data_IF_342570350823
#
_entry.id   IF_342570350823
#
_cell.length_a   1.000
_cell.length_b   1.000
_cell.length_c   1.000
_cell.angle_alpha   90.00
_cell.angle_beta   90.00
_cell.angle_gamma   90.00
#
_symmetry.space_group_name_H-M   'P 1'
#
loop_
_entity.id
_entity.type
_entity.pdbx_description
1 polymer ?
#
# COMPACT_ATOMS: atom_id res chain seq x y z
N UNK A 1 31.42 -0.08 -20.86
CA UNK A 1 29.75 0.51 -21.26
C UNK A 1 29.25 0.55 -19.24
N UNK A 2 30.03 1.11 -18.79
CA UNK A 2 30.45 1.44 -17.18
C UNK A 2 30.00 2.23 -16.02
N UNK A 3 30.06 3.52 -16.51
CA UNK A 3 29.83 4.13 -15.69
C UNK A 3 28.75 5.45 -15.60
N UNK A 4 28.05 5.76 -17.17
CA UNK A 4 27.24 6.76 -17.18
C UNK A 4 25.61 5.92 -16.84
N UNK A 5 25.67 4.31 -17.20
CA UNK A 5 24.48 3.37 -17.12
C UNK A 5 24.58 3.70 -15.40
N UNK A 6 25.39 3.65 -14.61
CA UNK A 6 25.19 3.06 -13.12
C UNK A 6 24.57 4.56 -12.85
N UNK A 7 25.35 5.93 -13.04
CA UNK A 7 24.75 6.93 -12.31
C UNK A 7 23.74 7.70 -12.64
N UNK A 8 23.01 7.26 -13.75
CA UNK A 8 21.10 7.35 -13.99
C UNK A 8 20.59 5.85 -13.63
N UNK A 9 21.28 5.24 -12.71
CA UNK A 9 20.34 4.51 -11.63
C UNK A 9 20.40 4.86 -10.43
N UNK A 10 21.20 5.96 -9.91
CA UNK A 10 21.58 6.52 -8.54
C UNK A 10 20.68 8.07 -8.66
N UNK A 11 20.26 8.73 -9.40
CA UNK A 11 19.92 9.81 -9.71
C UNK A 11 18.86 10.12 -10.64
N UNK A 12 17.79 9.59 -9.99
CA UNK A 12 16.50 9.79 -10.70
C UNK A 12 16.21 11.25 -10.94
N UNK A 13 15.86 11.50 -12.55
CA UNK A 13 15.41 12.72 -13.20
C UNK A 13 13.42 12.82 -12.99
N UNK A 14 13.25 11.95 -12.88
CA UNK A 14 11.58 11.84 -13.27
C UNK A 14 10.84 10.82 -12.25
N UNK A 15 9.75 10.83 -11.89
CA UNK A 15 8.89 9.92 -11.22
C UNK A 15 8.97 8.59 -11.71
N UNK A 16 9.11 8.06 -12.76
CA UNK A 16 9.06 6.90 -13.92
C UNK A 16 10.81 5.82 -13.12
N UNK A 17 12.02 6.84 -13.56
CA UNK A 17 13.23 6.59 -12.89
C UNK A 17 13.19 6.22 -11.19
N UNK A 18 12.97 7.04 -10.38
CA UNK A 18 12.52 6.55 -8.72
C UNK A 18 11.43 5.04 -8.71
N UNK A 19 10.29 5.20 -9.32
CA UNK A 19 9.97 3.95 -9.06
C UNK A 19 10.70 2.46 -9.97
N UNK A 20 12.09 2.61 -10.84
CA UNK A 20 12.20 1.89 -11.18
C UNK A 20 12.65 0.31 -10.59
N UNK A 21 13.34 0.86 -9.46
CA UNK A 21 13.32 -0.43 -8.51
C UNK A 21 12.34 -1.48 -8.32
N UNK A 22 11.12 -1.12 -7.86
CA UNK A 22 9.66 -1.81 -7.79
C UNK A 22 9.23 -2.17 -9.10
N UNK A 23 9.46 -1.55 -10.14
CA UNK A 23 8.83 -1.93 -11.46
C UNK A 23 9.79 -3.02 -11.88
N UNK A 24 10.99 -3.43 -11.72
CA UNK A 24 12.29 -4.47 -11.91
C UNK A 24 11.42 -5.87 -11.39
N UNK A 25 11.71 -5.42 -9.35
CA UNK A 25 10.50 -6.38 -9.01
C UNK A 25 9.02 -6.89 -9.32
N UNK A 26 8.47 -6.17 -9.66
CA UNK A 26 6.88 -6.51 -9.74
C UNK A 26 6.98 -7.45 -11.68
N UNK A 27 7.96 -6.47 -12.27
CA UNK A 27 8.15 -6.84 -13.64
C UNK A 27 8.62 -8.77 -13.37
N UNK A 28 9.49 -9.12 -12.42
CA UNK A 28 10.30 -10.32 -12.20
C UNK A 28 8.76 -11.27 -11.42
N UNK A 29 7.80 -10.46 -10.53
CA UNK A 29 7.00 -11.07 -10.08
C UNK A 29 5.37 -11.85 -10.87
N UNK A 30 5.64 -10.74 -11.87
CA UNK A 30 4.34 -10.90 -13.16
C UNK A 30 3.88 -10.21 -13.00
N UNK A 31 3.90 -9.50 -12.27
CA UNK A 31 2.42 -8.31 -11.57
C UNK A 31 2.28 -6.82 -12.28
N UNK A 32 3.22 -6.67 -13.09
CA UNK A 32 3.84 -5.32 -13.55
C UNK A 32 4.03 -5.92 -15.05
N UNK A 33 3.16 -5.62 -16.09
CA UNK A 33 3.85 -6.45 -17.32
C UNK A 33 4.34 -4.92 -18.44
N UNK A 34 5.02 -4.27 -17.58
CA UNK A 34 5.22 -3.16 -18.56
C UNK A 34 6.93 -2.60 -18.49
N UNK A 35 7.49 -1.69 -19.67
CA UNK A 35 8.73 -1.52 -19.80
C UNK A 35 8.72 0.40 -19.36
N UNK A 36 9.60 0.67 -18.88
CA UNK A 36 9.56 2.22 -19.07
C UNK A 36 10.70 2.40 -20.07
N UNK A 37 9.95 3.22 -21.08
CA UNK A 37 10.77 3.85 -22.52
C UNK A 37 10.75 5.07 -22.46
N UNK A 38 11.54 5.87 -22.88
CA UNK A 38 11.88 7.08 -23.18
C UNK A 38 11.79 7.48 -24.87
N UNK A 39 10.39 7.92 -25.25
CA UNK A 39 10.55 8.30 -26.76
C UNK A 39 10.20 9.86 -26.63
N UNK A 40 11.06 10.75 -27.60
CA UNK A 40 10.41 12.14 -28.13
C UNK A 40 10.81 12.95 -26.77
N UNK A 41 12.15 12.25 -25.76
CA UNK A 41 12.31 13.63 -24.55
C UNK A 41 11.33 12.90 -23.22
N UNK A 42 9.70 12.73 -23.69
CA UNK A 42 9.00 12.09 -22.70
C UNK A 42 8.93 10.39 -22.39
N UNK A 43 9.11 10.24 -20.57
CA UNK A 43 9.33 9.18 -20.40
C UNK A 43 7.78 8.60 -19.98
N UNK A 44 7.26 7.31 -20.10
CA UNK A 44 5.98 6.81 -20.83
C UNK A 44 6.03 4.87 -20.12
N UNK A 45 5.33 4.49 -20.01
CA UNK A 45 5.05 3.00 -19.80
C UNK A 45 4.20 2.36 -21.00
N UNK A 46 4.79 1.46 -21.25
CA UNK A 46 4.70 0.46 -22.70
C UNK A 46 5.10 -0.48 -22.16
N UNK A 47 3.06 -1.61 -22.69
CA UNK A 47 2.97 -2.93 -22.58
C UNK A 47 4.00 -3.64 -23.25
N UNK A 48 4.19 -4.46 -22.63
CA UNK A 48 5.70 -5.47 -23.59
C UNK A 48 4.95 -7.22 -23.64
N UNK A 49 5.40 -7.76 -24.51
CA UNK A 49 5.03 -8.76 -24.82
C UNK A 49 5.01 -9.57 -24.14
N UNK A 50 6.84 -9.73 -23.61
CA UNK A 50 7.58 -10.39 -22.61
C UNK A 50 7.19 -10.36 -21.15
N UNK A 51 6.13 -8.89 -20.82
CA UNK A 51 5.49 -8.86 -19.63
C UNK A 51 4.47 -9.99 -19.63
N UNK A 52 3.70 -9.95 -20.46
CA UNK A 52 2.32 -10.63 -20.27
C UNK A 52 2.93 -11.91 -20.67
N UNK A 53 4.00 -12.26 -20.99
CA UNK A 53 4.15 -13.63 -21.23
C UNK A 53 4.84 -13.96 -19.52
N UNK A 54 5.14 -13.24 -18.91
CA UNK A 54 5.83 -13.20 -17.51
C UNK A 54 4.48 -13.25 -16.77
N UNK A 55 3.56 -12.62 -17.08
CA UNK A 55 2.05 -12.78 -15.95
C UNK A 55 2.03 -13.77 -16.19
N UNK A 56 1.45 -14.59 -17.91
CA UNK A 56 0.64 -15.77 -17.60
C UNK A 56 1.79 -16.99 -17.32
N UNK A 57 3.12 -17.08 -17.52
CA UNK A 57 3.65 -18.03 -16.96
C UNK A 57 3.69 -18.21 -15.51
N UNK A 58 3.61 -16.91 -14.76
CA UNK A 58 3.22 -16.68 -13.12
C UNK A 58 2.24 -17.56 -12.80
N UNK A 59 1.04 -17.20 -13.10
CA UNK A 59 -0.32 -17.58 -12.91
C UNK A 59 -0.38 -19.40 -13.05
N UNK A 60 0.30 -19.68 -14.65
CA UNK A 60 0.05 -20.80 -14.35
C UNK A 60 1.03 -21.64 -13.56
N UNK A 61 2.32 -21.90 -13.08
CA UNK A 61 3.01 -22.22 -12.30
C UNK A 61 2.19 -21.86 -10.73
N UNK A 62 2.32 -20.81 -10.18
CA UNK A 62 1.37 -21.05 -9.30
C UNK A 62 0.18 -21.72 -8.66
N UNK A 63 -0.68 -21.79 -10.08
CA UNK A 63 -1.87 -22.57 -10.71
C UNK A 63 -1.10 -23.91 -10.15
N UNK A 64 -0.18 -24.62 -11.34
CA UNK A 64 0.26 -25.85 -10.95
C UNK A 64 0.76 -26.75 -9.27
N UNK A 65 1.49 -25.56 -9.01
CA UNK A 65 2.11 -25.69 -7.36
C UNK A 65 0.93 -26.00 -6.55
N UNK A 66 -0.17 -24.98 -6.23
CA UNK A 66 -1.14 -24.86 -5.73
C UNK A 66 -2.39 -26.60 -5.99
N UNK A 67 -2.08 -26.66 -6.89
CA UNK A 67 -3.04 -27.66 -7.01
C UNK A 67 -2.24 -28.93 -7.21
N UNK A 68 -1.16 -29.05 -6.95
CA UNK A 68 -0.11 -30.17 -6.28
C UNK A 68 -0.19 -30.74 -5.01
N UNK A 69 -0.27 -29.22 -4.64
CA UNK A 69 0.09 -29.23 -2.90
C UNK A 69 -1.69 -29.89 -2.52
N UNK A 70 -2.44 -29.08 -2.98
CA UNK A 70 -4.01 -29.67 -2.33
C UNK A 70 -4.31 -31.22 -2.48
N UNK A 71 -3.43 -31.77 -3.76
CA UNK A 71 -3.15 -33.24 -4.05
C UNK A 71 -2.69 -33.91 -3.17
N UNK A 72 -1.60 -33.60 -2.65
CA UNK A 72 -1.04 -33.95 -1.98
C UNK A 72 -1.32 -33.72 -0.40
N UNK A 73 -2.45 -33.37 -0.10
CA UNK A 73 -2.92 -32.82 1.34
C UNK A 73 -1.69 -32.25 2.72
N UNK A 74 -0.66 -31.30 1.23
CA UNK A 74 0.43 -31.21 2.47
C UNK A 74 0.29 -29.43 2.83
N UNK A 75 0.50 -29.05 3.71
CA UNK A 75 0.82 -27.67 4.15
C UNK A 75 1.84 -27.20 5.74
N UNK A 76 2.67 -26.30 5.32
CA UNK A 76 3.57 -26.06 5.99
C UNK A 76 3.04 -26.31 7.71
N UNK A 77 1.63 -25.77 8.15
CA UNK A 77 1.14 -25.63 9.07
C UNK A 77 0.63 -27.32 9.55
N UNK A 78 0.27 -27.54 8.66
CA UNK A 78 -0.66 -29.08 9.04
C UNK A 78 0.23 -29.85 9.39
N UNK A 79 1.42 -29.76 9.02
CA UNK A 79 2.68 -30.97 9.24
C UNK A 79 3.15 -30.64 11.21
N UNK A 80 2.74 -29.14 11.50
CA UNK A 80 3.14 -29.31 13.07
C UNK A 80 1.82 -29.47 13.77
N UNK A 81 0.58 -29.29 13.38
CA UNK A 81 -1.05 -29.20 13.87
C UNK A 81 -1.56 -30.36 13.09
N UNK A 82 -2.08 -31.22 13.89
CA UNK A 82 -3.19 -32.09 13.44
C UNK A 82 -4.56 -31.91 14.44
N UNK A 83 -5.43 -30.74 13.79
CA UNK A 83 -6.79 -30.61 14.03
C UNK A 83 -7.98 -30.56 13.14
N UNK A 84 -8.56 -30.58 13.53
CA UNK A 84 -9.75 -30.49 12.45
C UNK A 84 -9.91 -28.78 12.00
N UNK A 85 -10.29 -28.03 13.28
CA UNK A 85 -10.04 -26.66 13.31
C UNK A 85 -8.75 -26.02 12.34
N UNK A 86 -7.36 -26.89 12.50
CA UNK A 86 -5.98 -26.61 11.74
C UNK A 86 -6.74 -27.11 10.03
N UNK A 87 -6.99 -28.22 9.97
CA UNK A 87 -7.74 -28.64 8.34
C UNK A 87 -8.32 -27.60 7.72
N UNK A 88 -9.68 -27.18 8.39
CA UNK A 88 -10.15 -26.40 7.89
C UNK A 88 -9.91 -25.25 7.65
N UNK A 89 -8.97 -24.09 8.79
CA UNK A 89 -8.67 -23.51 8.69
C UNK A 89 -7.43 -23.14 7.27
N UNK A 90 -6.34 -23.95 7.45
CA UNK A 90 -5.28 -24.08 6.40
C UNK A 90 -6.11 -23.89 5.06
N UNK A 91 -7.14 -25.20 5.09
CA UNK A 91 -7.59 -24.62 3.36
C UNK A 91 -8.62 -23.60 3.35
N UNK A 92 -9.55 -23.07 4.20
CA UNK A 92 -9.85 -21.81 3.71
C UNK A 92 -8.84 -20.25 3.39
N UNK A 93 -7.63 -20.48 4.33
CA UNK A 93 -6.47 -19.78 3.90
C UNK A 93 -5.69 -19.98 2.43
N UNK A 94 -5.68 -21.46 2.22
CA UNK A 94 -5.47 -21.73 0.92
C UNK A 94 -5.97 -21.19 0.04
N UNK A 95 -7.84 -21.32 -0.30
CA UNK A 95 -8.84 -20.86 -0.96
C UNK A 95 -8.68 -19.48 -1.14
N UNK A 96 -8.75 -18.64 0.06
CA UNK A 96 -8.82 -17.29 -0.39
C UNK A 96 -7.04 -16.88 -0.78
N UNK A 97 -6.16 -17.47 -0.48
CA UNK A 97 -5.14 -16.94 -1.28
C UNK A 97 -4.72 -17.26 -2.36
N UNK A 98 -5.41 -18.18 -3.07
CA UNK A 98 -5.73 -18.31 -4.75
C UNK A 98 -6.90 -17.40 -5.35
N UNK A 99 -7.63 -17.37 -4.53
CA UNK A 99 -8.52 -16.42 -5.27
C UNK A 99 -8.15 -14.46 -5.20
N UNK A 100 -7.27 -14.88 -4.15
CA UNK A 100 -6.30 -13.63 -4.41
C UNK A 100 -5.64 -13.00 -5.05
N UNK A 101 -4.93 -14.23 -5.33
CA UNK A 101 -4.04 -14.20 -6.49
C UNK A 101 -4.34 -14.05 -7.76
N UNK A 102 -5.67 -14.79 -8.09
CA UNK A 102 -6.08 -14.58 -9.18
C UNK A 102 -6.68 -13.33 -9.58
N UNK A 103 -7.33 -12.99 -8.70
CA UNK A 103 -7.97 -11.54 -8.40
C UNK A 103 -6.79 -10.16 -8.85
N UNK A 104 -6.12 -10.51 -8.22
CA UNK A 104 -4.95 -9.20 -8.44
C UNK A 104 -4.20 -9.61 -9.49
N UNK A 105 -3.63 -9.99 -10.24
CA UNK A 105 -3.15 -10.66 -11.58
C UNK A 105 -4.27 -10.32 -12.46
N UNK A 106 -5.27 -10.28 -12.63
CA UNK A 106 -6.54 -10.19 -13.47
C UNK A 106 -6.91 -8.73 -13.42
N UNK A 107 -6.73 -8.02 -11.93
CA UNK A 107 -7.10 -6.49 -12.12
C UNK A 107 -5.70 -5.56 -12.31
N UNK A 108 -4.64 -6.30 -12.06
CA UNK A 108 -3.25 -5.22 -12.86
C UNK A 108 -3.13 -5.35 -14.14
N UNK A 109 -3.87 -6.58 -14.58
CA UNK A 109 -4.19 -6.46 -16.37
C UNK A 109 -4.75 -5.85 -16.56
N UNK A 110 -6.67 -5.79 -16.19
CA UNK A 110 -7.91 -4.90 -16.71
C UNK A 110 -7.46 -3.07 -16.27
N UNK A 111 -7.00 -3.22 -14.95
CA UNK A 111 -7.23 -1.62 -14.92
C UNK A 111 -5.75 -0.78 -15.06
N UNK A 112 -4.91 -1.53 -15.90
CA UNK A 112 -3.38 -1.19 -16.41
C UNK A 112 -3.61 0.12 -16.74
N UNK A 113 -4.67 0.49 -17.98
CA UNK A 113 -4.34 1.86 -17.93
C UNK A 113 -4.69 3.22 -16.81
N UNK A 114 -5.07 2.81 -16.08
CA UNK A 114 -5.23 3.62 -14.94
C UNK A 114 -3.91 3.93 -14.46
N UNK A 115 -3.12 2.96 -14.38
CA UNK A 115 -1.67 3.06 -13.97
C UNK A 115 -0.90 4.23 -14.57
N UNK A 116 -1.01 3.70 -16.19
CA UNK A 116 -0.63 4.78 -17.36
C UNK A 116 -0.74 5.93 -16.79
N UNK A 117 -2.25 6.26 -16.51
CA UNK A 117 -2.62 7.42 -16.61
C UNK A 117 -2.38 8.20 -15.28
N UNK A 118 -1.77 7.64 -14.12
CA UNK A 118 -1.63 8.15 -13.12
C UNK A 118 -0.05 8.23 -13.29
N UNK A 119 0.27 8.35 -13.66
CA UNK A 119 2.00 7.78 -14.25
C UNK A 119 2.10 9.30 -15.25
N UNK A 120 1.62 9.66 -16.10
CA UNK A 120 1.31 10.48 -17.19
C UNK A 120 0.75 12.24 -16.06
N UNK A 121 -0.65 12.07 -15.66
CA UNK A 121 -0.84 13.12 -14.55
C UNK A 121 -0.03 13.44 -13.52
N UNK A 122 0.21 12.57 -12.99
CA UNK A 122 1.83 12.97 -11.58
C UNK A 122 2.86 13.96 -12.69
N UNK A 123 3.11 13.53 -14.30
CA UNK A 123 4.19 14.44 -14.37
C UNK A 123 3.74 15.62 -15.14
N UNK A 124 2.44 15.70 -15.55
CA UNK A 124 1.92 16.52 -15.83
C UNK A 124 1.74 18.20 -14.45
N UNK A 125 1.21 17.58 -13.49
CA UNK A 125 1.60 18.12 -12.50
C UNK A 125 2.64 18.98 -12.18
N UNK A 126 4.11 17.77 -12.20
CA UNK A 126 5.30 18.49 -11.91
C UNK A 126 5.24 19.79 -12.58
N UNK A 127 5.27 19.81 -14.31
CA UNK A 127 5.40 20.69 -15.18
C UNK A 127 4.84 21.79 -14.98
N UNK A 128 3.24 22.02 -14.16
CA UNK A 128 2.81 22.67 -13.58
C UNK A 128 3.55 23.51 -12.41
N UNK A 129 3.92 22.67 -11.30
CA UNK A 129 4.60 23.13 -10.15
C UNK A 129 5.73 23.63 -10.54
N UNK A 130 6.20 23.27 -11.79
CA UNK A 130 7.58 23.76 -11.50
C UNK A 130 6.90 25.83 -12.75
N UNK A 131 6.17 25.73 -13.08
CA UNK A 131 5.34 27.01 -14.05
C UNK A 131 5.33 27.91 -12.72
N UNK A 132 4.92 27.31 -11.31
CA UNK A 132 5.03 28.04 -10.12
C UNK A 132 5.74 28.36 -9.41
N UNK A 133 6.94 27.87 -9.82
CA UNK A 133 8.10 27.91 -8.89
C UNK A 133 8.58 26.96 -7.75
N UNK A 134 7.71 26.21 -7.65
CA UNK A 134 7.37 24.81 -7.27
C UNK A 134 8.10 23.78 -7.09
N UNK A 135 9.35 23.61 -6.79
CA UNK A 135 10.32 22.44 -7.19
C UNK A 135 9.88 21.40 -6.48
N UNK A 136 9.58 20.48 -6.89
CA UNK A 136 9.86 18.87 -6.00
C UNK A 136 10.91 18.05 -6.20
N UNK A 137 12.31 18.66 -5.34
CA UNK A 137 13.48 18.49 -5.64
C UNK A 137 13.72 16.93 -4.71
N UNK A 138 12.39 15.88 -5.09
CA UNK A 138 12.99 14.73 -3.76
C UNK A 138 12.74 13.65 -4.27
N UNK A 139 12.89 13.43 -5.53
CA UNK A 139 12.72 11.94 -6.61
C UNK A 139 13.87 11.04 -6.10
N UNK A 140 14.89 11.60 -5.43
CA UNK A 140 15.63 10.81 -4.70
C UNK A 140 15.22 10.02 -3.26
N UNK A 141 14.66 11.00 -2.53
CA UNK A 141 14.32 10.42 -1.45
C UNK A 141 13.01 9.74 -1.43
N UNK A 142 12.44 9.62 -2.61
CA UNK A 142 11.44 8.61 -2.97
C UNK A 142 12.03 7.26 -3.50
N UNK A 143 12.76 7.36 -4.17
CA UNK A 143 13.80 6.41 -4.88
C UNK A 143 14.46 5.54 -3.44
N UNK A 144 14.76 6.42 -2.56
CA UNK A 144 15.36 6.04 -1.18
C UNK A 144 14.97 5.18 -0.24
N UNK A 145 13.52 5.99 -0.61
CA UNK A 145 12.21 5.21 0.58
C UNK A 145 11.94 3.61 -0.34
N UNK A 146 11.95 3.66 -1.69
CA UNK A 146 11.75 2.42 -2.18
C UNK A 146 12.82 1.91 -1.74
N UNK A 147 13.95 1.68 -1.70
CA UNK A 147 14.91 0.71 -1.56
C UNK A 147 14.83 0.53 -0.19
N UNK A 148 15.12 1.46 0.86
CA UNK A 148 14.49 1.18 2.26
C UNK A 148 13.69 0.03 2.53
N UNK A 149 12.13 0.33 2.08
CA UNK A 149 10.90 -0.89 1.78
C UNK A 149 11.18 -1.99 1.34
N UNK A 150 11.72 -2.24 0.40
CA UNK A 150 12.41 -3.23 -0.19
C UNK A 150 13.54 -3.78 0.46
N UNK A 151 14.17 -3.28 1.00
CA UNK A 151 15.38 -3.68 2.18
C UNK A 151 15.19 -4.65 3.17
N UNK A 152 13.98 -3.59 3.80
CA UNK A 152 13.24 -4.04 5.01
C UNK A 152 12.54 -5.77 4.56
N UNK A 153 11.45 -5.31 3.41
CA UNK A 153 10.88 -6.72 2.88
C UNK A 153 11.30 -7.82 2.42
N UNK A 154 12.74 -7.63 2.16
CA UNK A 154 13.69 -8.80 1.55
C UNK A 154 14.34 -9.46 3.22
N UNK A 155 14.20 -8.64 4.10
CA UNK A 155 14.94 -9.28 5.33
C UNK A 155 14.12 -10.04 5.96
N UNK A 156 12.44 -9.65 6.07
CA UNK A 156 11.36 -10.16 6.71
C UNK A 156 11.58 -11.19 5.96
N UNK A 157 11.29 -11.33 4.66
CA UNK A 157 10.94 -12.49 4.20
C UNK A 157 12.30 -13.88 3.69
N UNK A 158 13.34 -13.32 4.52
CA UNK A 158 14.78 -13.98 4.65
C UNK A 158 14.01 -14.71 5.89
N UNK A 159 13.98 -13.79 6.96
CA UNK A 159 13.80 -14.58 8.51
C UNK A 159 12.37 -15.78 8.49
N UNK A 160 11.38 -14.83 7.58
CA UNK A 160 10.47 -16.21 7.60
C UNK A 160 10.60 -17.28 7.00
N UNK A 161 11.55 -17.20 5.75
CA UNK A 161 11.54 -18.05 5.07
C UNK A 161 12.94 -19.36 6.24
N UNK A 162 13.80 -18.57 6.40
CA UNK A 162 14.79 -19.19 7.02
C UNK A 162 14.09 -19.69 8.29
N UNK A 163 13.26 -19.25 9.60
CA UNK A 163 12.67 -19.52 10.33
C UNK A 163 11.60 -20.66 10.23
N UNK A 164 10.88 -20.89 8.81
CA UNK A 164 9.83 -22.10 8.77
C UNK A 164 10.95 -22.93 8.26
N UNK A 165 11.86 -22.82 7.43
CA UNK A 165 13.28 -24.15 7.30
C UNK A 165 13.92 -24.78 8.07
N UNK A 166 14.43 -24.05 9.54
CA UNK A 166 15.21 -24.34 10.59
C UNK A 166 13.85 -24.92 11.24
N UNK A 167 12.63 -24.87 11.69
CA UNK A 167 11.45 -25.34 11.99
C UNK A 167 11.10 -26.79 11.49
N UNK A 168 11.04 -26.84 10.50
CA UNK A 168 11.34 -28.03 9.61
C UNK A 168 12.05 -28.99 9.63
N UNK A 169 13.16 -28.67 9.43
CA UNK A 169 14.13 -29.59 10.05
C UNK A 169 14.41 -30.09 10.98
N UNK A 170 14.24 -29.33 12.05
CA UNK A 170 14.15 -29.77 13.70
C UNK A 170 12.86 -31.05 13.55
N UNK A 171 11.89 -31.01 13.17
CA UNK A 171 11.01 -31.53 12.72
C UNK A 171 11.42 -32.46 12.00
N UNK A 172 12.43 -32.92 11.37
CA UNK A 172 13.03 -33.89 10.24
C UNK A 172 11.59 -34.11 9.11
N UNK A 173 11.10 -32.68 8.73
CA UNK A 173 9.98 -32.96 8.05
C UNK A 173 10.63 -32.32 7.09
N UNK A 174 10.25 -32.32 5.39
CA UNK A 174 11.30 -32.35 4.16
C UNK A 174 9.99 -32.19 3.21
N UNK A 175 9.23 -31.14 3.72
CA UNK A 175 7.95 -30.48 2.34
C UNK A 175 8.67 -30.75 0.92
N UNK A 176 7.76 -30.98 -0.27
CA UNK A 176 7.71 -30.63 -1.49
C UNK A 176 7.82 -29.00 -2.29
N UNK A 177 8.49 -28.96 -3.06
CA UNK A 177 8.91 -27.70 -3.06
C UNK A 177 7.59 -26.55 -3.78
N UNK A 178 6.64 -27.17 -4.12
CA UNK A 178 5.35 -26.78 -4.26
C UNK A 178 4.07 -26.23 -3.05
N UNK A 179 5.00 -26.88 -1.82
CA UNK A 179 4.52 -26.54 -0.84
C UNK A 179 4.55 -25.23 -0.31
N UNK A 180 6.36 -25.19 -0.49
CA UNK A 180 7.18 -23.62 -0.16
C UNK A 180 6.65 -22.94 -0.90
N UNK A 181 6.42 -23.09 -2.30
CA UNK A 181 6.14 -21.90 -3.40
C UNK A 181 4.45 -21.79 -2.73
N UNK A 182 3.58 -22.31 -2.75
CA UNK A 182 2.36 -22.36 -2.16
C UNK A 182 1.96 -21.41 -0.69
N UNK A 183 3.06 -21.24 0.36
CA UNK A 183 3.03 -20.75 1.36
C UNK A 183 3.94 -19.32 1.47
N UNK A 184 4.84 -19.67 0.59
CA UNK A 184 5.68 -17.92 0.83
C UNK A 184 5.37 -16.79 -0.29
N UNK A 185 5.55 -17.47 -1.47
CA UNK A 185 4.89 -16.69 -2.55
C UNK A 185 3.55 -15.81 -2.46
N UNK A 186 2.45 -16.17 -2.03
CA UNK A 186 1.30 -15.39 -1.60
C UNK A 186 1.86 -14.02 -1.21
N UNK A 187 2.57 -14.09 0.16
CA UNK A 187 3.15 -13.29 1.34
C UNK A 187 4.23 -12.39 0.58
N UNK A 188 5.05 -12.96 -0.06
CA UNK A 188 5.95 -12.34 -1.02
C UNK A 188 4.52 -11.21 -1.80
N UNK A 189 3.46 -11.71 -2.67
CA UNK A 189 3.06 -10.91 -3.45
C UNK A 189 2.19 -9.57 -2.64
N UNK A 190 1.91 -10.01 -1.11
CA UNK A 190 1.33 -9.35 -0.50
C UNK A 190 1.97 -7.95 0.08
N UNK A 191 3.37 -8.39 0.04
CA UNK A 191 4.49 -7.23 0.97
C UNK A 191 4.66 -6.53 -0.43
N UNK A 192 4.49 -7.13 -1.63
CA UNK A 192 5.36 -6.28 -2.82
C UNK A 192 3.92 -5.17 -2.93
N UNK A 193 2.60 -5.26 -2.57
CA UNK A 193 1.19 -5.07 -3.17
C UNK A 193 1.48 -3.99 -1.87
N UNK A 194 1.73 -3.61 -0.77
CA UNK A 194 1.68 -3.49 0.15
C UNK A 194 2.61 -1.93 -0.21
N UNK A 195 4.00 -2.19 -0.37
CA UNK A 195 4.84 -1.34 -0.81
C UNK A 195 4.60 -0.68 -2.04
N UNK A 196 4.29 -1.11 -3.20
CA UNK A 196 3.95 -0.30 -4.25
C UNK A 196 2.50 0.65 -4.28
N UNK A 197 1.48 0.57 -3.19
CA UNK A 197 0.20 0.63 -2.31
C UNK A 197 1.05 2.36 -1.13
N UNK A 198 1.63 2.17 -0.58
CA UNK A 198 2.18 2.68 0.73
C UNK A 198 3.19 3.98 -0.22
N UNK A 199 3.72 3.60 -1.02
CA UNK A 199 4.55 4.38 -1.55
C UNK A 199 3.59 6.06 -2.09
N UNK A 200 2.92 5.45 -2.72
CA UNK A 200 1.32 6.61 -3.01
C UNK A 200 1.21 7.80 -1.98
N UNK A 201 0.79 6.49 -0.97
CA UNK A 201 0.31 7.15 0.41
C UNK A 201 1.43 8.09 0.95
N UNK A 202 3.03 8.14 0.35
CA UNK A 202 4.17 9.18 0.54
C UNK A 202 4.33 10.41 -0.27
N UNK A 203 3.62 9.76 -1.57
CA UNK A 203 4.01 10.89 -2.68
C UNK A 203 2.81 11.72 -2.57
N UNK A 204 1.58 11.45 -2.83
CA UNK A 204 0.29 12.20 -2.57
C UNK A 204 0.12 13.65 -1.61
N UNK A 205 0.65 12.91 -0.41
CA UNK A 205 0.71 13.61 0.94
C UNK A 205 1.53 15.10 0.63
N UNK A 206 2.65 15.10 0.50
CA UNK A 206 3.91 15.85 0.03
C UNK A 206 3.44 16.70 -0.81
N UNK A 207 2.63 15.96 -2.06
CA UNK A 207 2.84 16.67 -3.39
C UNK A 207 1.62 18.11 -2.81
N UNK A 208 0.26 17.68 -2.14
CA UNK A 208 -0.92 18.13 -1.43
C UNK A 208 -0.04 19.36 -0.41
N UNK A 209 0.49 18.83 0.34
CA UNK A 209 1.10 20.05 1.33
C UNK A 209 1.93 20.73 0.61
N UNK A 210 2.44 21.01 -0.35
CA UNK A 210 3.48 21.92 -1.24
C UNK A 210 2.62 22.63 -1.73
N UNK A 211 1.53 22.35 -2.79
CA UNK A 211 0.14 23.26 -2.78
C UNK A 211 -0.40 24.10 -2.05
N UNK A 212 -1.00 22.87 -1.10
CA UNK A 212 -0.99 24.30 0.07
C UNK A 212 -0.86 24.77 0.74
N UNK A 213 0.92 24.51 1.13
CA UNK A 213 1.89 25.39 1.45
C UNK A 213 2.16 26.76 0.80
N UNK A 214 2.12 26.69 -0.90
CA UNK A 214 2.20 27.56 -2.06
C UNK A 214 0.97 28.46 -1.67
N UNK A 215 0.00 27.88 -2.01
CA UNK A 215 -1.21 28.69 -2.02
C UNK A 215 -1.77 29.51 -0.67
N UNK A 216 -0.94 29.05 1.08
CA UNK A 216 -1.02 29.62 2.12
C UNK A 216 -0.45 31.20 1.65
N UNK A 217 1.19 30.85 1.51
CA UNK A 217 2.67 31.74 1.32
C UNK A 217 1.96 32.59 0.42
N UNK A 218 1.62 32.59 -0.47
CA UNK A 218 1.71 33.66 -1.81
C UNK A 218 0.50 34.18 -1.71
N UNK A 219 -0.47 33.87 -1.22
CA UNK A 219 -1.95 34.56 -1.26
C UNK A 219 -2.05 35.50 0.33
N UNK A 220 -0.97 35.23 1.40
CA UNK A 220 -0.88 36.04 2.47
C UNK A 220 0.28 37.22 2.30
N UNK A 221 0.93 36.65 1.26
CA UNK A 221 1.90 38.04 0.98
C UNK A 221 1.85 39.03 0.05
N UNK A 222 0.17 38.31 -0.38
CA UNK A 222 -0.27 39.33 -1.42
C UNK A 222 -1.71 40.21 0.00
N UNK A 223 -2.09 39.61 0.86
CA UNK A 223 -2.39 40.71 1.65
C UNK A 223 -1.88 41.83 2.33
N UNK A 224 -0.70 41.57 2.42
CA UNK A 224 0.42 42.67 2.99
C UNK A 224 1.04 43.43 1.92
N UNK A 225 0.64 42.85 0.72
CA UNK A 225 1.38 44.31 -0.54
C UNK A 225 0.58 45.56 0.07
N UNK A 226 -0.56 46.02 0.14
CA UNK A 226 -1.12 46.96 0.78
C UNK A 226 -0.57 47.70 1.39
N UNK A 227 -0.13 47.44 2.59
CA UNK A 227 0.34 48.27 3.78
C UNK A 227 1.68 48.70 3.76
N UNK A 228 2.62 47.55 2.71
CA UNK A 228 3.80 48.28 2.80
C UNK A 228 4.38 49.12 1.32
N UNK A 229 3.36 50.24 1.26
CA UNK A 229 3.64 50.88 0.31
C UNK A 229 4.90 52.31 0.63
N UNK A 230 5.76 51.87 2.02
CA UNK A 230 7.00 52.31 2.59
C UNK A 230 8.01 51.61 2.10
N UNK A 231 7.72 50.48 1.16
CA UNK A 231 9.20 49.31 1.24
C UNK A 231 9.37 49.62 -0.31
N UNK A 232 8.87 50.33 -0.88
CA UNK A 232 9.09 50.26 -2.85
C UNK A 232 10.35 49.74 -3.39
N UNK A 233 11.59 50.24 -2.33
CA UNK A 233 13.10 50.31 -2.71
C UNK A 233 13.68 48.73 -2.52
N UNK A 234 12.48 47.48 -1.84
CA UNK A 234 13.73 46.08 -1.75
C UNK A 234 13.27 45.29 -2.42
N UNK A 235 11.86 45.67 -3.37
CA UNK A 235 11.45 44.73 -4.19
C UNK A 235 11.44 44.87 -5.62
N UNK A 236 12.60 45.48 -6.08
CA UNK A 236 12.95 45.68 -7.33
C UNK A 236 13.37 44.16 -8.35
N UNK A 237 13.50 43.52 -7.44
CA UNK A 237 14.74 42.23 -7.89
C UNK A 237 13.90 41.12 -7.80
N UNK A 238 12.59 40.95 -7.43
CA UNK A 238 11.52 39.86 -7.85
C UNK A 238 10.47 40.19 -8.99
N UNK A 239 10.44 41.64 -9.37
CA UNK A 239 9.56 41.57 -10.81
C UNK A 239 10.19 40.94 -11.38
N UNK A 240 9.79 39.40 -11.69
CA UNK A 240 10.41 38.65 -13.37
C UNK A 240 8.96 37.94 -13.39
N UNK A 241 7.98 37.94 -12.59
CA UNK A 241 7.06 36.59 -12.83
C UNK A 241 5.77 37.12 -13.67
N UNK A 242 5.75 37.24 -15.19
CA UNK A 242 5.11 37.88 -15.85
C UNK A 242 3.56 37.35 -15.75
N UNK A 243 3.48 36.19 -14.86
CA UNK A 243 1.68 36.01 -14.94
C UNK A 243 0.70 36.41 -14.35
N UNK A 244 -0.16 36.60 -14.77
CA UNK A 244 -1.34 37.18 -13.70
C UNK A 244 -1.88 36.30 -12.58
N UNK A 245 -2.46 36.95 -11.69
CA UNK A 245 -3.04 36.63 -10.52
C UNK A 245 -4.17 35.26 -11.18
N UNK A 246 -5.01 35.47 -11.83
CA UNK A 246 -5.94 34.70 -12.44
C UNK A 246 -4.87 33.18 -13.24
N UNK A 247 -4.01 33.88 -13.53
CA UNK A 247 -3.17 32.14 -14.44
C UNK A 247 -2.90 31.37 -13.28
N UNK A 248 -2.09 32.46 -11.69
CA UNK A 248 -1.64 31.55 -10.96
C UNK A 248 -2.92 30.53 -10.30
N UNK A 249 -3.92 31.51 -9.92
CA UNK A 249 -5.03 30.52 -9.17
C UNK A 249 -5.65 29.52 -10.26
N UNK A 250 -5.63 29.51 -11.36
CA UNK A 250 -6.01 28.60 -12.34
C UNK A 250 -5.40 27.31 -12.65
N UNK A 251 -3.93 27.59 -12.40
CA UNK A 251 -2.96 26.30 -12.28
C UNK A 251 -2.99 25.54 -10.82
N UNK A 252 -3.56 26.67 -9.84
CA UNK A 252 -3.63 25.79 -8.66
C UNK A 252 -4.80 24.96 -8.48
N UNK A 253 -5.82 25.40 -9.01
CA UNK A 253 -6.88 24.77 -9.13
C UNK A 253 -6.85 23.32 -9.78
N UNK A 254 -6.06 23.89 -11.26
CA UNK A 254 -6.30 22.62 -11.67
C UNK A 254 -5.39 21.23 -11.46
N UNK A 255 -3.83 22.03 -10.83
CA UNK A 255 -2.84 21.06 -9.96
C UNK A 255 -3.81 20.19 -8.86
N UNK A 256 -4.85 21.09 -8.20
CA UNK A 256 -5.43 20.29 -6.97
C UNK A 256 -6.69 19.33 -8.06
N UNK A 257 -7.47 19.61 -9.07
CA UNK A 257 -8.35 18.76 -9.63
C UNK A 257 -7.53 17.42 -9.75
N UNK A 258 -6.03 17.57 -10.55
CA UNK A 258 -5.76 16.60 -11.21
C UNK A 258 -4.90 15.59 -10.14
N UNK A 259 -4.62 16.12 -8.52
CA UNK A 259 -4.14 15.35 -7.79
C UNK A 259 -5.22 14.55 -6.98
N UNK A 260 -6.65 15.50 -7.39
CA UNK A 260 -8.27 14.35 -6.98
C UNK A 260 -8.19 13.27 -7.95
N UNK A 261 -8.08 13.69 -9.03
CA UNK A 261 -8.18 12.38 -10.33
C UNK A 261 -6.64 11.36 -10.07
N UNK A 262 -5.96 11.56 -9.57
CA UNK A 262 -4.81 10.75 -9.08
C UNK A 262 -5.08 10.10 -7.65
N UNK A 263 -5.43 10.87 -6.60
CA UNK A 263 -6.28 10.09 -5.39
C UNK A 263 -7.23 8.71 -5.98
N UNK A 264 -7.84 8.66 -6.87
CA UNK A 264 -9.23 8.57 -7.55
C UNK A 264 -8.58 7.22 -8.43
N UNK A 265 -7.71 7.55 -8.88
CA UNK A 265 -7.00 6.62 -9.99
C UNK A 265 -6.01 5.35 -8.99
N UNK A 266 -5.65 5.42 -8.20
CA UNK A 266 -4.42 4.65 -7.18
C UNK A 266 -5.94 3.81 -6.54
N UNK A 267 -6.57 4.77 -5.88
CA UNK A 267 -7.91 3.93 -5.22
C UNK A 267 -8.63 2.71 -6.28
N UNK A 268 -8.70 3.41 -7.71
CA UNK A 268 -9.29 2.66 -8.31
C UNK A 268 -8.20 1.43 -8.78
N UNK A 269 -7.20 1.51 -9.21
CA UNK A 269 -6.08 0.71 -9.18
C UNK A 269 -5.69 -0.54 -7.85
N UNK A 270 -5.61 -0.13 -6.76
CA UNK A 270 -5.18 -0.75 -5.78
C UNK A 270 -6.30 -1.12 -4.95
N UNK A 271 -7.64 -1.03 -5.47
CA UNK A 271 -8.97 -1.42 -4.59
C UNK A 271 -8.78 -3.02 -4.07
N UNK A 272 -8.98 -3.70 -5.37
CA UNK A 272 -9.05 -5.29 -5.34
C UNK A 272 -7.43 -6.01 -4.62
N UNK A 273 -6.33 -5.27 -4.80
CA UNK A 273 -5.44 -5.91 -4.11
C UNK A 273 -5.02 -5.34 -3.14
N UNK A 274 -5.90 -4.36 -2.30
CA UNK A 274 -6.03 -3.89 -1.11
C UNK A 274 -6.66 -4.79 -0.46
N UNK A 275 -8.05 -4.78 -0.86
CA UNK A 275 -8.98 -6.06 -0.62
C UNK A 275 -8.61 -7.59 0.03
N UNK A 276 -7.99 -8.10 -0.96
CA UNK A 276 -6.81 -9.46 -1.13
C UNK A 276 -5.75 -9.34 0.08
N UNK A 277 -5.22 -8.25 -0.15
CA UNK A 277 -3.98 -8.16 1.18
C UNK A 277 -5.09 -8.73 2.59
N UNK A 278 -5.40 -7.17 3.00
CA UNK A 278 -6.08 -7.59 4.20
C UNK A 278 -6.74 -8.29 4.38
N UNK A 279 -7.87 -9.05 3.43
CA UNK A 279 -8.62 -10.37 3.91
C UNK A 279 -7.72 -11.27 3.94
N UNK A 280 -6.34 -11.54 3.64
CA UNK A 280 -5.58 -12.97 3.81
C UNK A 280 -5.03 -12.17 4.88
N UNK A 281 -4.52 -10.87 5.76
CA UNK A 281 -4.13 -10.70 6.91
C UNK A 281 -5.44 -10.65 8.10
N UNK A 282 -6.50 -10.50 7.64
CA UNK A 282 -7.26 -10.98 8.58
C UNK A 282 -7.08 -12.57 9.18
N UNK A 283 -7.57 -13.35 8.07
CA UNK A 283 -7.58 -14.35 8.17
C UNK A 283 -6.35 -14.91 9.19
N UNK A 284 -5.32 -14.35 8.18
CA UNK A 284 -3.90 -15.03 9.32
C UNK A 284 -3.80 -14.38 10.08
N UNK A 285 -4.21 -13.45 10.84
CA UNK A 285 -4.13 -13.23 12.39
C UNK A 285 -4.93 -13.55 13.37
N UNK A 286 -6.62 -13.68 12.41
CA UNK A 286 -7.27 -15.00 13.82
C UNK A 286 -6.73 -16.34 13.49
N UNK A 287 -6.45 -17.36 12.40
CA UNK A 287 -5.66 -18.35 13.28
C UNK A 287 -4.37 -18.04 14.24
N UNK A 288 -3.55 -17.54 13.51
CA UNK A 288 -2.55 -17.74 14.24
C UNK A 288 -2.72 -16.99 15.77
N UNK A 289 -3.56 -16.11 16.13
CA UNK A 289 -3.86 -15.63 17.28
C UNK A 289 -4.77 -16.95 18.10
N UNK A 290 -5.52 -17.85 17.47
CA UNK A 290 -5.88 -19.40 17.76
C UNK A 290 -4.82 -20.08 18.44
N UNK A 291 -4.01 -20.31 17.35
CA UNK A 291 -2.70 -21.31 17.78
C UNK A 291 -1.82 -20.65 18.51
N UNK A 292 -1.54 -19.06 18.81
CA UNK A 292 -0.44 -18.98 20.18
C UNK A 292 -1.76 -19.44 21.44
N UNK A 293 -2.87 -19.13 21.32
CA UNK A 293 -3.28 -19.09 22.68
C UNK A 293 -4.01 -20.85 23.14
N UNK A 294 -4.41 -21.36 22.20
CA UNK A 294 -4.51 -22.75 22.03
C UNK A 294 -3.08 -23.42 22.68
N UNK A 295 -2.02 -23.29 22.24
CA UNK A 295 -0.85 -23.55 22.99
C UNK A 295 -0.81 -22.97 23.95
N UNK A 296 -0.59 -21.44 24.38
CA UNK A 296 -0.22 -21.25 26.18
C UNK A 296 -1.44 -21.94 26.89
N UNK A 297 -2.27 -22.34 26.47
CA UNK A 297 -3.47 -22.86 27.30
C UNK A 297 -3.33 -24.35 27.74
N UNK A 298 -1.89 -24.72 26.86
CA UNK A 298 -2.00 -26.68 27.31
C UNK A 298 -3.14 -27.19 26.71
N UNK A 299 -3.42 -26.73 25.40
CA UNK A 299 -4.94 -27.65 25.38
C UNK A 299 -4.32 -29.09 24.28
N UNK A 300 -5.17 -30.09 25.42
CA UNK A 300 -4.65 -31.71 24.71
C UNK A 300 -4.95 -31.60 23.44
N UNK A 301 -6.19 -31.16 22.86
CA UNK A 301 -6.37 -31.06 20.98
C UNK A 301 -5.10 -30.82 20.00
N UNK A 302 -4.26 -30.28 20.56
CA UNK A 302 -2.42 -30.01 19.39
C UNK A 302 -1.46 -30.88 20.22
N UNK A 303 -1.53 -31.84 18.92
CA UNK A 303 0.07 -32.91 19.14
C UNK A 303 0.93 -32.12 18.20
N UNK A 304 1.78 -31.60 19.27
CA UNK A 304 2.97 -30.40 18.71
C UNK A 304 4.36 -31.74 18.39
N UNK A 305 4.61 -31.78 17.37
CA UNK A 305 5.92 -32.49 17.06
C UNK A 305 7.37 -31.96 16.96
N UNK A 306 7.43 -30.81 17.66
CA UNK A 306 8.64 -29.75 17.71
C UNK A 306 8.30 -28.84 18.93
N UNK A 307 9.30 -28.54 19.68
CA UNK A 307 9.25 -27.22 20.97
C UNK A 307 8.52 -26.36 20.82
N UNK A 308 7.47 -26.47 21.83
CA UNK A 308 6.32 -25.70 22.08
C UNK A 308 6.87 -23.65 21.88
N UNK A 309 8.18 -23.51 22.30
CA UNK A 309 8.86 -22.11 22.39
C UNK A 309 8.69 -21.90 20.63
N UNK A 310 9.52 -22.65 20.12
CA UNK A 310 9.93 -22.28 18.63
C UNK A 310 8.46 -22.20 17.46
N UNK A 311 7.92 -23.20 17.97
CA UNK A 311 6.28 -23.08 17.04
C UNK A 311 5.53 -21.60 17.82
N UNK A 312 5.32 -21.17 19.17
CA UNK A 312 4.87 -19.94 19.60
C UNK A 312 5.73 -18.99 18.95
N UNK A 313 7.00 -18.73 18.87
CA UNK A 313 7.77 -17.62 18.11
C UNK A 313 7.22 -17.38 16.87
N UNK A 314 7.56 -18.74 15.85
CA UNK A 314 6.97 -18.23 14.45
C UNK A 314 6.14 -17.76 14.23
N UNK A 315 4.58 -18.61 15.14
CA UNK A 315 3.12 -17.44 14.80
C UNK A 315 2.96 -16.32 15.23
N UNK A 316 3.57 -16.44 16.59
CA UNK A 316 4.17 -14.53 17.21
C UNK A 316 4.53 -13.63 16.07
N UNK A 317 5.95 -14.25 15.26
CA UNK A 317 6.26 -13.81 14.52
C UNK A 317 5.37 -13.19 13.07
N UNK A 318 4.78 -14.40 12.40
CA UNK A 318 3.72 -13.82 11.69
C UNK A 318 2.37 -13.07 11.81
N UNK A 319 2.03 -13.01 13.19
CA UNK A 319 0.77 -12.31 13.58
C UNK A 319 1.46 -10.88 13.43
N UNK A 320 2.52 -10.58 14.45
CA UNK A 320 3.04 -9.62 14.25
C UNK A 320 3.41 -8.89 12.49
N UNK A 321 3.94 -9.76 11.40
CA UNK A 321 3.88 -9.22 10.20
C UNK A 321 2.56 -8.86 9.64
N UNK A 322 1.69 -9.37 9.94
CA UNK A 322 0.48 -9.40 9.86
C UNK A 322 -0.04 -8.07 10.05
N UNK A 323 0.04 -7.33 11.20
CA UNK A 323 -0.37 -6.40 12.06
C UNK A 323 0.42 -5.38 11.55
N UNK A 324 1.40 -5.15 11.02
CA UNK A 324 2.52 -4.31 10.69
C UNK A 324 1.94 -3.91 9.31
N UNK A 325 1.77 -4.99 8.21
CA UNK A 325 1.36 -4.55 7.16
C UNK A 325 0.00 -3.92 7.08
N UNK A 326 -1.12 -4.19 7.94
CA UNK A 326 -2.31 -3.67 7.74
C UNK A 326 -1.96 -2.00 8.43
N UNK A 327 -1.21 -1.96 9.62
CA UNK A 327 -1.01 -0.63 9.82
C UNK A 327 -0.55 0.41 8.64
N UNK A 328 0.38 -0.27 8.22
CA UNK A 328 1.05 0.30 7.17
C UNK A 328 0.40 0.76 6.12
N UNK A 329 -0.75 -0.02 5.76
CA UNK A 329 -1.85 0.35 4.58
C UNK A 329 -2.44 1.83 5.76
N UNK A 330 -2.47 1.34 6.64
CA UNK A 330 -3.66 2.59 7.31
C UNK A 330 -2.84 3.92 7.46
N UNK A 331 -1.92 4.34 8.28
CA UNK A 331 -0.82 5.58 8.38
C UNK A 331 -1.37 5.49 6.49
N UNK A 332 -0.79 4.75 5.37
CA UNK A 332 -0.44 5.70 4.17
C UNK A 332 -1.95 6.31 3.71
N UNK A 333 -2.66 5.64 3.83
CA UNK A 333 -4.28 6.26 3.20
C UNK A 333 -4.40 7.79 4.27
N UNK A 334 -4.53 7.53 5.33
CA UNK A 334 -4.63 8.20 6.33
C UNK A 334 -3.96 9.61 6.41
N UNK A 335 -2.95 9.69 5.96
CA UNK A 335 -1.88 10.85 5.50
C UNK A 335 -2.32 11.42 4.55
N UNK A 336 -2.66 11.02 3.29
CA UNK A 336 -3.62 11.94 2.19
C UNK A 336 -4.42 12.35 2.76
N UNK A 337 -6.04 11.23 3.17
CA UNK A 337 -7.11 11.86 3.52
C UNK A 337 -6.64 13.56 4.81
N UNK A 338 -6.25 13.19 5.93
CA UNK A 338 -5.68 14.03 6.56
C UNK A 338 -4.81 15.47 5.64
N UNK A 339 -4.27 15.53 4.61
CA UNK A 339 -3.91 16.69 3.75
C UNK A 339 -5.17 17.04 2.63
N UNK A 340 -5.97 16.14 2.41
CA UNK A 340 -7.16 16.36 1.58
C UNK A 340 -8.00 17.25 2.57
N UNK A 341 -8.78 17.32 3.64
CA UNK A 341 -9.37 17.52 4.06
C UNK A 341 -8.93 18.96 4.76
N UNK A 342 -7.62 19.57 4.55
CA UNK A 342 -6.94 20.60 4.52
C UNK A 342 -7.22 21.81 3.72
N UNK A 343 -7.72 21.21 2.45
CA UNK A 343 -7.94 21.82 0.87
C UNK A 343 -9.25 22.71 1.11
N UNK A 344 -10.36 22.34 1.18
CA UNK A 344 -11.15 23.23 1.50
C UNK A 344 -11.66 24.21 3.07
N UNK A 345 -10.75 23.89 3.78
CA UNK A 345 -10.25 25.20 4.79
C UNK A 345 -9.45 26.36 4.40
N UNK A 346 -8.52 25.98 3.21
CA UNK A 346 -7.69 27.32 2.57
C UNK A 346 -8.43 27.40 1.66
N UNK A 347 -8.85 26.84 0.62
CA UNK A 347 -9.85 27.70 -0.05
C UNK A 347 -11.15 28.44 0.47
N UNK A 348 -11.34 27.85 1.51
CA UNK A 348 -12.42 29.05 2.31
C UNK A 348 -11.57 30.19 2.54
N UNK A 349 -10.43 30.12 3.30
CA UNK A 349 -9.54 31.48 3.69
C UNK A 349 -9.46 32.20 2.22
N UNK A 350 -8.72 31.83 1.68
CA UNK A 350 -9.02 32.27 0.30
C UNK A 350 -10.16 33.30 -0.41
N UNK A 351 -11.32 32.75 -0.51
CA UNK A 351 -12.16 33.30 -0.55
C UNK A 351 -12.99 34.60 0.06
N UNK A 352 -11.90 34.87 1.50
CA UNK A 352 -12.21 36.09 2.26
C UNK A 352 -10.95 36.82 1.69
N UNK A 353 -10.29 36.53 1.32
CA UNK A 353 -8.79 37.41 1.44
C UNK A 353 -8.76 38.06 -0.29
N UNK A 354 -9.78 37.04 -1.64
CA UNK A 354 -9.49 37.78 -2.69
C UNK A 354 -10.44 38.99 -2.49
N UNK A 355 -10.21 40.39 -3.08
CA UNK A 355 -11.03 41.30 -3.69
C UNK A 355 -11.57 41.06 -5.12
N UNK A 356 -10.60 40.48 -5.62
CA UNK A 356 -10.46 40.08 -7.22
C UNK A 356 -11.89 39.50 -7.59
N UNK A 357 -13.23 39.87 -8.18
CA UNK A 357 -14.58 38.97 -8.40
C UNK A 357 -14.28 38.06 -9.55
N UNK A 358 -13.40 38.31 -10.48
CA UNK A 358 -13.44 36.79 -11.15
C UNK A 358 -12.60 36.04 -10.58
N UNK A 359 -11.33 36.02 -9.62
CA UNK A 359 -11.06 35.26 -9.02
C UNK A 359 -11.82 34.45 -7.92
N UNK A 360 -12.62 35.38 -7.36
CA UNK A 360 -13.33 35.33 -6.24
C UNK A 360 -14.62 34.22 -6.73
N UNK A 361 -15.11 34.54 -7.78
CA UNK A 361 -15.89 33.64 -8.87
C UNK A 361 -15.36 31.84 -9.26
N UNK A 362 -14.20 32.36 -9.68
CA UNK A 362 -13.31 31.08 -9.72
C UNK A 362 -13.37 30.20 -8.48
N UNK A 363 -12.55 30.94 -7.43
CA UNK A 363 -12.72 30.14 -6.26
C UNK A 363 -13.79 29.53 -5.27
N UNK A 364 -15.39 30.57 -6.09
CA UNK A 364 -16.67 29.69 -5.19
C UNK A 364 -16.53 28.22 -6.48
N UNK A 365 -16.79 28.39 -7.42
CA UNK A 365 -16.69 27.80 -8.06
C UNK A 365 -15.96 26.40 -7.90
N UNK A 366 -14.66 26.20 -7.48
CA UNK A 366 -13.95 24.97 -6.95
C UNK A 366 -13.98 24.79 -5.50
N UNK A 367 -14.64 25.77 -4.88
CA UNK A 367 -14.86 25.70 -3.52
C UNK A 367 -16.14 24.85 -3.61
N UNK A 368 -17.27 24.74 -4.43
CA UNK A 368 -18.61 23.99 -4.67
C UNK A 368 -18.03 22.51 -5.05
N UNK A 369 -16.68 22.40 -6.13
CA UNK A 369 -16.35 21.31 -6.47
C UNK A 369 -15.88 20.33 -5.38
N UNK A 370 -15.41 20.74 -4.57
CA UNK A 370 -14.73 20.48 -3.44
C UNK A 370 -15.49 19.72 -2.07
N UNK A 371 -16.83 20.37 -2.63
CA UNK A 371 -17.69 19.78 -1.40
C UNK A 371 -18.30 18.40 -1.84
N UNK A 372 -18.42 18.34 -3.41
CA UNK A 372 -18.46 17.06 -4.12
C UNK A 372 -17.39 15.95 -4.19
N UNK A 373 -16.25 16.59 -3.95
CA UNK A 373 -15.01 15.32 -4.07
C UNK A 373 -14.44 15.09 -2.85
N UNK A 374 -14.73 14.08 -2.56
CA UNK A 374 -14.29 13.29 -1.19
C UNK A 374 -13.48 12.28 -1.65
N UNK A 375 -12.30 12.44 -1.51
CA UNK A 375 -11.49 11.29 -1.41
C UNK A 375 -11.45 9.93 -0.64
N UNK A 376 -11.92 8.95 -0.76
CA UNK A 376 -11.93 8.09 0.14
C UNK A 376 -11.29 6.73 -0.03
N UNK A 377 -10.32 5.81 0.83
CA UNK A 377 -9.85 5.02 -0.08
C UNK A 377 -10.25 3.79 0.93
N UNK A 378 -10.92 2.63 0.02
CA UNK A 378 -12.16 2.14 0.60
C UNK A 378 -11.58 0.43 -0.49
N UNK A 379 -11.89 -0.79 0.48
CA UNK A 379 -11.39 -1.98 0.18
C UNK A 379 -12.71 -2.30 -1.13
N UNK A 380 -12.57 -2.35 -1.89
CA UNK A 380 -13.90 -2.84 -3.02
C UNK A 380 -15.01 -1.84 -2.54
N UNK A 381 -15.03 -1.13 -1.89
CA UNK A 381 -16.13 -0.33 -0.97
C UNK A 381 -16.94 -0.98 -0.29
N UNK A 382 -16.05 -2.21 0.63
CA UNK A 382 -16.59 -3.04 1.39
C UNK A 382 -16.68 -2.39 3.17
N UNK A 383 -15.32 -1.52 2.71
CA UNK A 383 -14.26 -0.76 4.43
C UNK A 383 -13.51 0.13 3.86
N UNK A 384 -13.56 1.03 4.39
CA UNK A 384 -12.64 2.29 4.48
C UNK A 384 -11.19 1.45 5.30
N UNK A 385 -10.12 2.31 4.66
CA UNK A 385 -9.24 1.78 4.87
C UNK A 385 -8.18 2.88 5.11
N UNK A 386 -8.75 3.65 6.49
CA UNK A 386 -8.31 4.78 7.30
C UNK A 386 -7.85 4.04 8.56
N UNK A 387 -7.67 4.70 9.67
CA UNK A 387 -6.94 4.29 10.99
C UNK A 387 -8.29 4.16 11.46
N UNK A 388 -9.78 3.81 11.18
CA UNK A 388 -10.78 2.58 12.07
C UNK A 388 -10.38 1.08 11.43
N UNK A 389 -9.58 0.72 10.32
CA UNK A 389 -8.99 -0.82 9.92
C UNK A 389 -8.00 -0.91 11.26
N UNK A 390 -7.49 -0.16 11.95
CA UNK A 390 -6.57 -0.85 12.87
C UNK A 390 -7.32 -1.41 14.20
N UNK A 391 -8.39 -0.51 14.55
CA UNK A 391 -9.68 -0.66 15.19
C UNK A 391 -10.35 -2.28 15.19
N UNK A 392 -10.49 -2.21 14.00
CA UNK A 392 -11.50 -3.24 13.73
C UNK A 392 -10.73 -5.23 13.93
N UNK A 393 -8.98 -4.71 13.30
CA UNK A 393 -8.08 -5.52 13.16
C UNK A 393 -8.03 -6.00 15.20
N UNK A 394 -8.05 -4.56 16.09
CA UNK A 394 -8.05 -4.77 17.45
C UNK A 394 -9.14 -5.78 18.06
N UNK A 395 -10.35 -5.47 17.31
CA UNK A 395 -11.47 -6.08 17.70
C UNK A 395 -11.57 -7.42 17.25
N UNK A 396 -10.92 -7.80 16.57
CA UNK A 396 -11.19 -9.31 16.12
C UNK A 396 -10.11 -10.25 17.12
N UNK A 397 -8.99 -9.71 17.11
CA UNK A 397 -7.89 -10.26 18.42
C UNK A 397 -8.90 -10.68 19.59
N UNK A 398 -9.27 -9.29 20.63
CA UNK A 398 -10.38 -9.32 21.20
C UNK A 398 -11.62 -10.70 21.39
N UNK A 399 -12.31 -10.98 19.93
CA UNK A 399 -12.97 -11.77 19.99
C UNK A 399 -12.50 -13.31 19.63
N UNK A 400 -10.98 -13.45 19.18
CA UNK A 400 -10.62 -14.90 19.26
C UNK A 400 -10.09 -14.97 20.24
N UNK A 401 -10.00 -14.33 21.55
CA UNK A 401 -9.81 -14.24 22.85
C UNK A 401 -10.44 -14.84 23.85
N UNK A 402 -11.76 -14.28 23.48
CA UNK A 402 -13.04 -14.70 23.67
C UNK A 402 -13.94 -15.55 23.65
N UNK A 403 -13.83 -16.32 22.74
CA UNK A 403 -13.64 -17.86 21.94
C UNK A 403 -12.85 -18.45 22.44
N UNK A 404 -11.97 -18.89 22.79
CA UNK A 404 -11.03 -19.89 22.89
C UNK A 404 -10.94 -19.67 24.68
N UNK A 405 -11.37 -18.59 25.49
CA UNK A 405 -11.91 -19.03 26.72
C UNK A 405 -12.99 -19.33 27.14
N UNK A 406 -14.27 -18.73 26.30
CA UNK A 406 -15.43 -19.53 26.26
C UNK A 406 -15.39 -21.31 25.68
N UNK A 407 -14.41 -21.93 25.30
CA UNK A 407 -14.44 -23.06 24.49
C UNK A 407 -13.41 -23.56 25.94
N UNK A 408 -12.86 -23.06 26.69
CA UNK A 408 -12.29 -23.71 27.74
C UNK A 408 -13.19 -23.74 29.12
N UNK A 409 -13.79 -22.90 29.24
CA UNK A 409 -14.64 -22.29 30.49
C UNK A 409 -15.63 -23.53 30.42
N UNK A 410 -16.34 -23.98 29.55
CA UNK A 410 -17.62 -25.26 28.56
C UNK A 410 -16.94 -26.63 28.74
N UNK A 411 -15.60 -26.48 28.48
CA UNK A 411 -15.13 -27.62 29.31
C UNK A 411 -14.43 -27.94 30.42
N UNK A 412 -14.42 -26.78 31.55
CA UNK A 412 -14.18 -27.11 32.86
C UNK A 412 -15.71 -27.55 33.72
N UNK A 413 -16.59 -27.20 32.57
CA UNK A 413 -18.12 -27.58 33.08
C UNK A 413 -18.34 -28.76 32.79
N UNK A 414 -18.11 -29.21 32.00
CA UNK A 414 -18.42 -30.71 31.43
C UNK A 414 -17.27 -31.95 32.04
N UNK A 415 -16.48 -31.90 32.25
CA UNK A 415 -15.61 -31.98 32.88
C UNK A 415 -15.41 -32.55 34.23
N UNK A 416 -16.73 -31.61 35.34
CA UNK A 416 -17.00 -31.95 36.42
C UNK A 416 -18.27 -33.14 36.48
N UNK A 417 -19.01 -33.09 35.53
CA UNK A 417 -20.25 -34.03 35.33
C UNK A 417 -19.43 -35.76 35.24
N UNK A 418 -18.29 -35.55 34.72
CA UNK A 418 -18.25 -36.91 34.57
C UNK A 418 -17.00 -38.11 35.59
N UNK A 419 -17.03 -37.15 36.62
CA UNK A 419 -16.45 -37.40 38.07
C UNK A 419 -17.83 -37.22 39.25
N UNK A 420 -18.81 -38.11 38.91
CA UNK A 420 -19.45 -38.46 40.26
C UNK A 420 -20.22 -40.02 39.52
#
# INVERSE_FOLDING_TARGET
MSCKKLTKLIVPENIYSAHRPIFIFLFFSGLFPFRVVKKDGKTGLVLTFYGLLSTTFHLIFFGVCYVRTMKLKQSIIGYFLASDITTVGDSFQFVMSLASIFAVYLCCLIKRNRLVELFATITDIDENALKLGIFFGHYRRTMMLIWTNMAIMFIILSIHVTGSYMLLHRASIYPEMSVFVAFFFPFYLMCLSIICFTQWGKIMPNKLHSFNQYSRINFISFLIHPLNSAFKTVNAINRNDGHSLDFKLSLIIENHNSLFECCTAIQDYFSIQMLSSITIAFLSIVLNAFYIIAMALGSSQIKISVGSVEFMLFFTYYLAMCLLGVVHIGRGTSSVIDEVTKIPVNVFKLLYVVKDEECREKLKIFSNNLLHTKVKFTASDLFSLDKTIILTVSYSLNYSRVCVVGSSSKRLLCGKTASE
#
